data_IF_633904475275
#
_entry.id   IF_633904475275
#
_cell.length_a   1.000
_cell.length_b   1.000
_cell.length_c   1.000
_cell.angle_alpha   90.00
_cell.angle_beta   90.00
_cell.angle_gamma   90.00
#
_symmetry.space_group_name_H-M   'P 1'
#
loop_
_entity.id
_entity.type
_entity.pdbx_description
1 polymer ?
#
# COMPACT_ATOMS: atom_id res chain seq x y z
N UNK A 1 -54.37 7.72 -17.87
CA UNK A 1 -53.01 7.65 -18.03
C UNK A 1 -51.90 6.89 -16.99
N UNK A 2 -51.12 6.56 -17.87
CA UNK A 2 -49.98 5.38 -17.07
C UNK A 2 -48.74 5.98 -16.78
N UNK A 3 -48.38 6.22 -15.84
CA UNK A 3 -46.49 7.13 -15.37
C UNK A 3 -45.75 5.65 -15.24
N UNK A 4 -45.05 5.35 -16.29
CA UNK A 4 -44.00 4.22 -15.93
C UNK A 4 -43.11 5.29 -15.36
N UNK A 5 -42.46 4.77 -14.04
CA UNK A 5 -41.29 5.26 -13.26
C UNK A 5 -40.31 4.27 -13.45
N UNK A 6 -39.52 4.68 -14.63
CA UNK A 6 -37.97 4.03 -14.57
C UNK A 6 -36.78 4.65 -13.19
N UNK A 7 -36.83 3.71 -12.28
CA UNK A 7 -35.63 3.99 -11.19
C UNK A 7 -34.63 3.75 -11.58
N UNK A 8 -34.00 4.87 -11.93
CA UNK A 8 -32.70 5.05 -12.53
C UNK A 8 -31.60 4.53 -11.17
N UNK A 9 -30.80 3.80 -11.08
CA UNK A 9 -29.85 3.19 -10.28
C UNK A 9 -28.90 3.87 -9.97
N UNK A 10 -28.67 4.47 -9.54
CA UNK A 10 -27.46 5.97 -9.02
C UNK A 10 -26.18 4.52 -9.15
N UNK A 11 -25.59 4.84 -9.60
CA UNK A 11 -24.06 3.96 -8.92
C UNK A 11 -23.08 5.10 -8.28
N UNK A 12 -23.36 4.69 -7.25
CA UNK A 12 -22.63 5.79 -5.84
C UNK A 12 -21.03 5.25 -6.44
N UNK A 13 -20.49 5.81 -7.03
CA UNK A 13 -18.80 5.78 -7.39
C UNK A 13 -18.74 6.65 -5.67
N UNK A 14 -17.83 5.68 -4.92
CA UNK A 14 -17.21 5.77 -3.55
C UNK A 14 -16.27 6.77 -4.10
N UNK A 15 -16.04 7.82 -4.37
CA UNK A 15 -14.63 9.17 -4.24
C UNK A 15 -14.15 8.52 -3.16
N UNK A 16 -12.91 8.06 -2.94
CA UNK A 16 -11.98 7.16 -2.06
C UNK A 16 -11.82 8.27 -1.52
N UNK A 17 -11.68 8.33 -0.17
CA UNK A 17 -12.05 9.43 1.01
C UNK A 17 -10.36 9.41 0.98
N UNK A 18 -9.50 9.70 0.63
CA UNK A 18 -7.96 10.63 1.12
C UNK A 18 -8.05 10.58 2.53
N UNK A 19 -8.46 10.28 3.43
CA UNK A 19 -7.84 10.63 4.44
C UNK A 19 -6.83 11.22 4.80
N UNK A 20 -6.07 12.24 4.90
CA UNK A 20 -5.14 12.44 4.71
C UNK A 20 -4.47 11.30 6.11
N UNK A 21 -3.31 10.44 5.61
CA UNK A 21 -2.83 9.80 6.59
C UNK A 21 -2.58 7.84 6.33
N UNK A 22 -4.09 8.37 5.04
CA UNK A 22 -3.93 6.39 5.07
C UNK A 22 -3.38 6.04 4.03
N UNK A 23 -2.62 4.55 3.25
CA UNK A 23 -2.47 4.97 1.95
C UNK A 23 -3.17 4.51 1.14
N UNK A 24 -3.56 4.52 -0.35
CA UNK A 24 -4.68 4.39 -0.99
C UNK A 24 -4.63 2.88 -1.45
N UNK A 25 -6.12 2.33 -0.97
CA UNK A 25 -6.93 1.19 -1.04
C UNK A 25 -6.49 -0.10 -2.48
N UNK A 26 -5.91 -0.58 -2.63
CA UNK A 26 -5.76 -1.61 -3.86
C UNK A 26 -3.96 -1.10 -4.29
N UNK A 27 -3.60 -0.26 -3.61
CA UNK A 27 -2.24 0.27 -4.45
C UNK A 27 -1.06 -0.52 -3.95
N UNK A 28 0.39 -0.47 -4.27
CA UNK A 28 1.01 -1.42 -3.91
C UNK A 28 1.96 0.02 -3.42
N UNK A 29 2.89 -0.54 -2.43
CA UNK A 29 3.83 1.14 -1.87
C UNK A 29 5.18 0.27 -1.52
N UNK A 30 6.20 0.50 -1.59
CA UNK A 30 7.60 0.71 -1.16
C UNK A 30 7.29 0.97 0.57
N UNK A 31 8.44 0.08 1.11
CA UNK A 31 8.40 0.13 2.41
C UNK A 31 9.26 1.91 2.95
N UNK A 32 9.59 2.86 2.25
CA UNK A 32 9.83 3.75 1.97
C UNK A 32 8.86 4.70 2.02
N UNK A 33 8.39 4.70 1.01
CA UNK A 33 7.28 5.58 1.16
C UNK A 33 5.68 5.49 1.80
N UNK A 34 5.93 4.25 2.98
CA UNK A 34 4.84 3.99 3.98
C UNK A 34 5.47 5.05 4.97
N UNK A 35 6.98 4.29 5.02
CA UNK A 35 7.82 5.49 6.76
C UNK A 35 7.78 6.87 6.57
N UNK A 36 7.91 7.59 5.77
CA UNK A 36 7.63 8.88 4.99
C UNK A 36 6.12 9.05 4.85
N UNK A 37 5.36 8.30 5.40
CA UNK A 37 3.74 8.68 5.38
C UNK A 37 3.50 8.19 7.15
N UNK A 38 4.14 8.04 7.64
CA UNK A 38 4.55 7.59 9.02
C UNK A 38 3.63 6.29 9.49
N UNK A 39 4.07 5.20 8.33
CA UNK A 39 3.21 3.87 8.85
C UNK A 39 3.65 3.12 10.01
N UNK A 40 4.99 3.28 10.67
CA UNK A 40 5.90 2.98 11.52
C UNK A 40 5.28 1.68 12.32
N UNK A 41 3.93 1.68 13.03
CA UNK A 41 3.86 1.14 14.12
C UNK A 41 3.18 -0.08 13.05
N UNK A 42 2.63 0.54 12.27
CA UNK A 42 1.69 -0.71 11.81
C UNK A 42 2.54 -1.85 10.63
N UNK A 43 3.55 -1.10 10.09
CA UNK A 43 4.56 -1.84 9.30
C UNK A 43 5.49 -2.72 10.86
N UNK A 44 5.59 -2.58 11.77
CA UNK A 44 5.73 -2.90 12.50
C UNK A 44 4.86 -4.24 13.46
N UNK A 45 3.69 -4.17 13.60
CA UNK A 45 2.92 -4.93 13.90
C UNK A 45 2.29 -5.81 12.67
N UNK A 46 2.19 -5.42 11.54
CA UNK A 46 2.37 -6.53 10.43
C UNK A 46 3.40 -7.38 10.38
N UNK A 47 4.25 -7.11 10.82
CA UNK A 47 5.36 -7.58 10.38
C UNK A 47 5.55 -8.71 11.28
N UNK A 48 5.60 -8.08 12.48
CA UNK A 48 5.32 -9.28 14.07
C UNK A 48 4.38 -10.35 14.15
N UNK A 49 3.23 -9.71 13.59
CA UNK A 49 1.84 -10.48 13.14
C UNK A 49 1.91 -11.90 12.32
N UNK A 50 2.75 -11.24 11.05
CA UNK A 50 3.00 -12.33 10.07
C UNK A 50 4.52 -13.10 10.31
N UNK A 51 5.05 -13.02 11.76
CA UNK A 51 6.19 -13.91 11.77
C UNK A 51 7.40 -13.64 11.76
N UNK A 52 7.38 -12.29 10.80
CA UNK A 52 8.72 -11.53 10.49
C UNK A 52 9.29 -10.29 11.66
N UNK A 53 9.84 -11.74 12.39
CA UNK A 53 10.32 -11.01 13.97
C UNK A 53 11.45 -10.02 13.44
N UNK A 54 12.61 -10.81 12.98
CA UNK A 54 13.84 -9.87 12.99
C UNK A 54 13.45 -8.69 12.26
N UNK A 55 12.78 -8.94 11.13
CA UNK A 55 12.67 -7.86 10.10
C UNK A 55 11.85 -6.54 11.11
N UNK A 56 11.03 -6.92 11.77
CA UNK A 56 9.80 -6.06 12.94
C UNK A 56 10.61 -4.92 13.44
N UNK A 57 11.85 -5.34 14.18
CA UNK A 57 12.46 -4.97 15.22
C UNK A 57 13.83 -4.44 14.17
N UNK A 58 14.14 -4.24 12.47
CA UNK A 58 14.97 -3.64 11.93
C UNK A 58 14.30 -2.69 11.14
N UNK A 59 14.11 -1.45 11.65
CA UNK A 59 13.39 -0.61 10.97
C UNK A 59 14.32 0.27 9.84
N UNK A 60 15.68 0.06 9.95
CA UNK A 60 16.51 0.66 9.00
C UNK A 60 17.04 -0.40 7.63
N UNK A 61 16.20 -1.50 7.45
CA UNK A 61 15.70 -2.18 6.01
C UNK A 61 14.54 -2.31 5.94
N UNK A 62 13.57 -1.28 6.20
CA UNK A 62 12.25 -1.75 5.70
C UNK A 62 11.87 -0.54 4.09
N UNK A 63 12.70 0.11 4.11
CA UNK A 63 12.88 0.63 2.81
C UNK A 63 12.89 -0.14 1.93
N UNK A 64 13.41 -1.09 1.51
CA UNK A 64 13.64 -2.41 0.72
C UNK A 64 12.08 -3.12 0.25
N UNK A 65 11.31 -3.33 1.31
CA UNK A 65 9.85 -3.48 1.90
C UNK A 65 8.74 -3.64 1.05
N UNK A 66 7.86 -4.11 0.56
CA UNK A 66 6.92 -3.86 -0.68
C UNK A 66 5.47 -4.58 0.37
N UNK A 67 4.39 -3.45 -0.14
CA UNK A 67 3.29 -4.12 0.62
C UNK A 67 1.88 -3.47 -0.29
N UNK A 68 1.02 -4.17 0.13
CA UNK A 68 -0.17 -4.06 -0.43
C UNK A 68 -1.36 -3.46 0.37
N UNK A 69 -1.65 -2.01 -0.32
CA UNK A 69 -2.91 -1.41 0.93
C UNK A 69 -4.25 -1.82 0.86
N UNK A 70 -4.63 -2.05 1.75
CA UNK A 70 -6.18 -2.52 2.14
C UNK A 70 -7.03 -1.56 2.18
N UNK A 71 -8.25 -1.78 1.94
CA UNK A 71 -9.41 -0.97 2.63
C UNK A 71 -9.15 -0.56 4.04
N UNK A 72 -8.84 0.49 4.84
CA UNK A 72 -9.26 0.97 5.98
C UNK A 72 -7.36 1.32 6.18
N UNK A 73 -6.88 1.65 5.28
CA UNK A 73 -5.62 1.93 5.26
C UNK A 73 -4.76 1.04 6.35
N UNK A 74 -4.99 -0.54 6.36
CA UNK A 74 -3.94 -1.36 6.67
C UNK A 74 -3.07 -1.90 5.61
N UNK A 75 -2.16 -2.46 6.07
CA UNK A 75 -1.23 -2.96 4.72
C UNK A 75 -1.17 -4.65 4.61
N UNK A 76 -0.37 -5.44 3.95
CA UNK A 76 0.00 -6.45 3.95
C UNK A 76 1.20 -6.77 3.25
N UNK A 77 1.83 -7.27 4.06
CA UNK A 77 3.82 -7.74 3.38
C UNK A 77 3.60 -8.67 2.33
N UNK A 78 4.14 -8.30 1.30
CA UNK A 78 4.47 -8.53 -0.06
C UNK A 78 5.85 -9.46 -0.31
N UNK A 79 7.27 -8.87 0.68
CA UNK A 79 8.24 -9.41 0.52
C UNK A 79 9.51 -8.04 0.56
N UNK A 80 10.85 -8.38 0.00
CA UNK A 80 11.43 -7.45 -0.23
C UNK A 80 11.98 -7.23 -1.75
N UNK A 81 12.54 -5.93 -2.14
CA UNK A 81 12.56 -5.81 -3.50
C UNK A 81 14.11 -6.18 -3.75
N UNK A 82 14.50 -7.17 -3.99
CA UNK A 82 16.08 -7.05 -4.01
C UNK A 82 16.96 -6.26 -5.07
N UNK A 83 16.25 -5.79 -6.25
CA UNK A 83 15.91 -4.42 -7.62
C UNK A 83 16.27 -3.13 -7.00
N UNK A 84 15.27 -3.11 -5.76
CA UNK A 84 15.39 -1.94 -4.90
C UNK A 84 13.54 -2.30 -5.32
N UNK A 85 13.06 -1.14 -4.63
CA UNK A 85 11.95 -0.09 -4.57
C UNK A 85 11.90 0.95 -5.25
N UNK A 86 10.74 1.30 -5.75
CA UNK A 86 10.52 2.79 -6.36
C UNK A 86 9.62 3.51 -6.14
N UNK A 87 9.39 4.32 -5.77
CA UNK A 87 8.31 5.41 -5.10
C UNK A 87 7.87 5.91 -6.89
N UNK A 88 6.41 5.43 -7.33
CA UNK A 88 5.83 5.82 -8.83
C UNK A 88 4.83 6.87 -8.54
N UNK A 89 4.95 7.89 -7.87
CA UNK A 89 4.14 9.47 -7.65
C UNK A 89 3.06 9.19 -6.86
N UNK A 90 2.50 9.89 -6.55
CA UNK A 90 1.09 10.32 -5.96
C UNK A 90 0.26 9.48 -6.78
N UNK A 91 -1.11 8.42 -6.57
CA UNK A 91 -2.09 7.48 -7.16
C UNK A 91 -1.87 6.39 -7.85
N UNK A 92 -0.37 6.34 -8.20
CA UNK A 92 0.22 5.00 -8.92
C UNK A 92 0.63 3.86 -7.66
N UNK A 93 0.67 2.74 -7.85
CA UNK A 93 1.35 1.71 -7.50
C UNK A 93 3.32 1.69 -7.59
N UNK A 94 3.59 1.95 -6.32
CA UNK A 94 5.34 1.40 -6.56
C UNK A 94 5.61 0.03 -7.10
N UNK A 95 6.40 0.61 -7.56
CA UNK A 95 7.52 -0.41 -8.62
C UNK A 95 8.54 -1.64 -7.60
N UNK A 96 8.48 -2.69 -7.57
CA UNK A 96 9.22 -3.35 -7.22
C UNK A 96 9.79 -4.12 -8.04
N UNK A 97 11.20 -4.03 -7.99
CA UNK A 97 11.91 -4.83 -9.10
C UNK A 97 13.12 -6.19 -7.89
N UNK A 98 12.86 -7.46 -8.78
CA UNK A 98 12.87 -8.69 -8.11
C UNK A 98 14.60 -8.71 -8.86
N UNK A 99 15.09 -7.80 -10.21
CA UNK A 99 16.50 -7.57 -10.50
C UNK A 99 17.67 -7.19 -10.07
N UNK A 100 18.40 -7.98 -9.62
CA UNK A 100 19.71 -7.17 -8.76
C UNK A 100 20.43 -6.58 -9.75
N UNK A 101 20.40 -6.71 -11.07
CA UNK A 101 20.61 -6.32 -11.79
C UNK A 101 21.18 -4.52 -12.44
N UNK A 102 19.99 -3.73 -11.95
CA UNK A 102 19.64 -2.58 -11.59
C UNK A 102 20.22 -2.02 -10.83
N UNK A 103 21.59 -2.42 -9.90
CA UNK A 103 21.99 -1.63 -9.54
C UNK A 103 23.64 -1.42 -9.57
N UNK A 104 23.77 -1.91 -10.61
CA UNK A 104 25.29 -2.00 -11.59
C UNK A 104 25.19 -1.03 -12.41
#
# INVERSE_FOLDING_TARGET
>A
MKLTSTVAASLLVFANAVSAGQCVAGLNYCGSTLVDAGYHDIIQQTLRSSGEVVLSNSPGVWWGTYWKCNPGGSITYLGGCVGGCFDAGAGNSDICSHDASNWL
#
